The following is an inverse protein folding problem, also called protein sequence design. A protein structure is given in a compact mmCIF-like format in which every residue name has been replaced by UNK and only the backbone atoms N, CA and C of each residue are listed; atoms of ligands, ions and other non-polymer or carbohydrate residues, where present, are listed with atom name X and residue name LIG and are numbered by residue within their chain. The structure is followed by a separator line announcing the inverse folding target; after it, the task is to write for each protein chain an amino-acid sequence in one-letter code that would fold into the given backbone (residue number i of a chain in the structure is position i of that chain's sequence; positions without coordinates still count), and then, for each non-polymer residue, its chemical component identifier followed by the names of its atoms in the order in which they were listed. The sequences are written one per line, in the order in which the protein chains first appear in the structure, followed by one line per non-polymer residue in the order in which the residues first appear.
data_IF_216176847138
#
_entry.id   IF_216176847138
#
_cell.length_a   1.000
_cell.length_b   1.000
_cell.length_c   1.000
_cell.angle_alpha   90.00
_cell.angle_beta   90.00
_cell.angle_gamma   90.00
#
_symmetry.space_group_name_H-M   'P 1'
#
loop_
_entity.id
_entity.type
_entity.pdbx_description
1 polymer ?
#
# COMPACT_ATOMS: atom_id res chain seq x y z
N UNK A 1 2.96 -13.34 24.17
CA UNK A 1 3.54 -14.38 23.25
C UNK A 1 4.35 -12.79 21.97
N UNK A 2 5.41 -12.17 22.71
CA UNK A 2 6.58 -11.33 22.24
C UNK A 2 7.54 -12.09 21.88
N UNK A 3 8.20 -12.54 20.58
CA UNK A 3 9.34 -12.65 19.98
C UNK A 3 10.32 -11.60 20.79
N UNK A 4 11.24 -11.65 20.86
CA UNK A 4 12.27 -10.46 21.57
C UNK A 4 12.79 -10.13 20.36
N UNK A 5 12.90 -9.34 19.97
CA UNK A 5 13.42 -8.37 18.99
C UNK A 5 14.71 -8.92 18.42
N UNK A 6 15.89 -9.22 19.85
CA UNK A 6 16.94 -10.02 19.25
C UNK A 6 17.05 -11.15 18.34
N UNK A 7 15.31 -11.92 18.48
CA UNK A 7 15.95 -13.08 18.05
C UNK A 7 15.22 -12.84 16.61
N UNK A 8 14.22 -12.20 15.93
CA UNK A 8 13.71 -11.65 14.77
C UNK A 8 15.13 -10.91 13.89
N UNK A 9 15.73 -10.46 14.46
CA UNK A 9 17.38 -9.46 14.04
C UNK A 9 18.33 -10.85 13.52
N UNK A 10 17.87 -12.49 14.11
CA UNK A 10 19.45 -13.42 14.42
C UNK A 10 18.98 -14.44 13.53
N UNK A 11 17.74 -14.35 12.94
CA UNK A 11 17.29 -15.45 11.70
C UNK A 11 17.97 -15.86 10.58
N UNK A 12 17.42 -14.36 10.03
CA UNK A 12 18.39 -14.55 8.67
C UNK A 12 19.33 -13.45 8.21
N UNK A 13 20.73 -14.47 8.21
CA UNK A 13 22.23 -14.67 7.74
C UNK A 13 22.05 -13.12 6.21
N UNK A 14 21.30 -13.50 5.36
CA UNK A 14 20.87 -12.36 4.61
C UNK A 14 20.35 -10.80 5.12
N UNK A 15 19.39 -11.06 5.96
CA UNK A 15 19.15 -9.68 6.02
C UNK A 15 20.22 -9.29 7.02
N UNK A 16 20.68 -9.68 8.19
CA UNK A 16 22.18 -9.17 8.87
C UNK A 16 23.03 -8.35 8.07
N UNK A 17 23.35 -8.98 6.70
CA UNK A 17 24.33 -8.89 6.14
C UNK A 17 24.28 -7.50 5.50
N UNK A 18 22.95 -7.64 4.70
CA UNK A 18 22.46 -6.39 3.74
C UNK A 18 22.25 -5.04 5.06
N UNK A 19 21.62 -5.52 6.43
CA UNK A 19 21.61 -4.16 6.97
C UNK A 19 23.03 -3.79 7.71
N UNK A 20 24.22 -4.67 8.15
CA UNK A 20 25.35 -4.24 7.96
C UNK A 20 26.12 -3.29 6.73
N UNK A 21 25.98 -3.93 6.11
CA UNK A 21 26.52 -2.85 4.62
C UNK A 21 25.64 -1.94 4.03
N UNK A 22 24.34 -1.64 4.44
CA UNK A 22 23.75 -0.55 4.63
C UNK A 22 24.24 0.74 5.85
N UNK A 23 24.17 0.09 6.81
CA UNK A 23 24.65 1.12 7.95
C UNK A 23 26.59 1.63 7.58
N UNK A 24 26.96 0.40 6.79
CA UNK A 24 28.54 0.66 6.52
C UNK A 24 28.94 2.01 5.54
N UNK A 25 28.23 1.71 4.91
CA UNK A 25 28.09 2.70 2.90
C UNK A 25 27.49 4.07 3.75
N UNK A 26 26.54 4.38 4.63
CA UNK A 26 25.61 5.20 5.04
C UNK A 26 27.12 6.24 6.07
N UNK A 27 27.53 5.34 7.20
CA UNK A 27 28.61 5.77 7.89
C UNK A 27 29.70 6.08 7.07
N UNK A 28 30.12 5.61 6.29
CA UNK A 28 31.73 6.04 5.52
C UNK A 28 31.31 7.23 4.46
N UNK A 29 29.90 7.12 4.05
CA UNK A 29 29.25 8.21 3.50
C UNK A 29 29.54 9.99 4.40
N UNK A 30 29.03 9.30 5.49
CA UNK A 30 29.16 10.37 6.52
C UNK A 30 30.84 10.72 6.93
N UNK A 31 31.06 10.08 7.21
CA UNK A 31 32.66 9.94 7.41
C UNK A 31 33.56 10.93 6.52
N UNK A 32 32.91 10.19 5.39
CA UNK A 32 33.54 11.09 3.82
C UNK A 32 33.31 12.72 3.73
N UNK A 33 32.39 12.89 4.00
CA UNK A 33 32.29 14.41 4.88
C UNK A 33 32.41 15.10 5.63
N UNK A 34 33.11 14.37 6.55
CA UNK A 34 33.61 15.10 7.90
C UNK A 34 34.81 15.28 7.55
N UNK A 35 35.79 14.03 7.28
CA UNK A 35 37.26 14.29 7.16
C UNK A 35 38.08 14.48 6.23
N UNK A 36 37.36 14.60 5.02
CA UNK A 36 38.06 15.04 3.59
C UNK A 36 37.84 16.58 3.53
N UNK A 37 38.91 17.13 2.82
CA UNK A 37 38.71 18.81 2.35
C UNK A 37 37.97 18.70 1.64
N UNK A 38 37.00 20.13 0.76
CA UNK A 38 36.20 19.86 -0.37
C UNK A 38 37.31 20.02 -1.75
N UNK A 39 38.06 20.04 -1.68
CA UNK A 39 39.11 19.71 -2.63
C UNK A 39 39.45 18.34 -2.92
N UNK A 40 39.23 17.21 -1.97
CA UNK A 40 39.56 15.57 -1.89
C UNK A 40 38.50 15.42 -2.74
N UNK A 41 39.45 14.47 -4.19
CA UNK A 41 38.31 13.51 -4.76
C UNK A 41 37.25 12.52 -3.71
N UNK A 42 37.47 12.35 -2.73
CA UNK A 42 36.65 11.66 -1.74
C UNK A 42 36.01 12.54 -0.80
N UNK A 43 36.00 13.37 -1.04
CA UNK A 43 34.93 14.15 -0.10
C UNK A 43 33.51 14.14 -1.04
N UNK A 44 32.81 13.61 -0.15
CA UNK A 44 31.12 13.51 -0.34
C UNK A 44 30.41 14.61 -0.04
N UNK A 45 29.76 15.49 -0.97
CA UNK A 45 29.27 16.94 -0.54
C UNK A 45 27.78 16.72 0.21
N UNK A 46 27.72 17.52 1.36
CA UNK A 46 26.20 17.71 1.77
C UNK A 46 25.39 17.55 0.99
N UNK A 47 25.39 18.61 -0.37
CA UNK A 47 23.75 17.91 -1.20
C UNK A 47 23.97 16.53 -1.40
N UNK A 48 24.95 15.88 -1.87
CA UNK A 48 24.98 14.50 -2.50
C UNK A 48 24.65 13.53 -1.25
N UNK A 49 25.08 13.94 -0.28
CA UNK A 49 24.18 13.03 1.59
C UNK A 49 23.03 13.96 1.48
N UNK A 50 22.33 14.88 1.29
CA UNK A 50 21.17 15.03 1.49
C UNK A 50 20.33 14.30 0.77
N UNK A 51 20.94 13.78 -0.79
CA UNK A 51 19.87 13.41 -1.38
C UNK A 51 20.16 12.04 -1.58
N UNK A 52 20.83 11.14 -1.21
CA UNK A 52 21.10 10.10 -0.45
C UNK A 52 20.22 10.09 0.45
N UNK A 53 19.76 10.43 1.44
CA UNK A 53 18.55 10.24 2.80
C UNK A 53 17.43 10.77 1.46
N UNK A 54 16.93 10.97 0.67
CA UNK A 54 16.13 11.62 0.18
C UNK A 54 15.48 10.05 -0.16
N UNK A 55 16.53 9.57 -1.03
CA UNK A 55 16.37 8.22 -1.44
C UNK A 55 16.48 7.17 -0.65
N UNK A 56 16.88 6.85 0.08
CA UNK A 56 17.13 6.40 1.46
C UNK A 56 15.39 5.67 2.10
N UNK A 57 14.40 7.09 2.07
CA UNK A 57 13.20 7.39 2.81
C UNK A 57 12.58 6.52 1.34
N UNK A 58 12.60 7.19 0.12
CA UNK A 58 11.97 6.60 -0.92
C UNK A 58 12.00 4.90 -0.78
N UNK A 59 13.03 4.32 -0.70
CA UNK A 59 13.57 2.75 -0.59
C UNK A 59 12.86 2.26 0.61
N UNK A 60 12.69 2.86 1.68
CA UNK A 60 12.06 2.52 2.62
C UNK A 60 10.38 2.35 2.41
N UNK A 61 9.77 3.28 2.08
CA UNK A 61 8.57 3.20 1.63
C UNK A 61 8.46 2.26 0.70
N UNK A 62 9.36 1.95 -0.53
CA UNK A 62 9.58 0.59 -1.50
C UNK A 62 8.73 -0.07 -0.50
N UNK A 63 10.11 -0.62 0.07
CA UNK A 63 10.22 -1.99 1.04
C UNK A 63 8.83 -2.35 1.54
N UNK A 64 8.33 -1.40 2.50
CA UNK A 64 6.89 -1.51 2.99
C UNK A 64 6.13 -1.85 2.22
N UNK A 65 6.05 -1.09 1.22
CA UNK A 65 4.57 -1.23 0.20
C UNK A 65 4.74 -2.62 -0.80
N UNK A 66 6.35 -3.55 -0.80
CA UNK A 66 6.77 -4.57 -0.92
C UNK A 66 5.88 -5.69 0.41
N UNK A 67 6.26 -5.38 1.21
CA UNK A 67 6.30 -6.03 2.30
C UNK A 67 4.46 -6.30 2.71
N UNK A 68 4.05 -5.32 2.48
CA UNK A 68 2.37 -5.06 2.57
C UNK A 68 1.82 -5.77 1.40
N UNK A 69 1.98 -6.35 0.45
CA UNK A 69 1.94 -6.78 -0.94
C UNK A 69 2.17 -7.96 -1.20
N UNK A 70 2.99 -8.31 -0.98
CA UNK A 70 4.04 -9.60 -1.19
C UNK A 70 3.94 -10.82 0.29
N UNK A 71 4.16 -10.12 1.52
CA UNK A 71 4.04 -11.14 2.90
C UNK A 71 2.92 -11.16 3.03
N UNK A 72 1.87 -9.88 3.86
CA UNK A 72 0.85 -9.68 4.20
C UNK A 72 -0.15 -10.32 3.59
N UNK A 73 0.11 -10.45 2.51
CA UNK A 73 -1.33 -10.78 0.88
C UNK A 73 -2.71 -10.00 1.04
N UNK A 74 -2.35 -8.81 0.93
CA UNK A 74 -3.33 -7.92 1.15
C UNK A 74 -3.50 -7.60 -0.36
N UNK A 75 -4.38 -7.95 -0.44
CA UNK A 75 -4.73 -7.80 -2.53
C UNK A 75 -4.25 -6.25 -2.72
N UNK A 76 -3.58 -6.85 -3.79
CA UNK A 76 -3.54 -5.91 -4.40
C UNK A 76 -4.49 -4.50 -4.72
N UNK A 77 -4.01 -3.36 -4.81
CA UNK A 77 -4.54 -2.16 -5.02
C UNK A 77 -6.21 -2.40 -5.79
N UNK A 78 -5.70 -3.50 -7.15
CA UNK A 78 -6.03 -3.58 -8.48
C UNK A 78 -6.77 -4.49 -8.03
N UNK A 79 -6.63 -5.75 -7.21
CA UNK A 79 -7.80 -6.48 -6.93
C UNK A 79 -9.20 -6.13 -5.67
N UNK A 80 -8.57 -5.05 -5.22
CA UNK A 80 -9.33 -4.50 -4.20
C UNK A 80 -10.48 -3.45 -4.90
N UNK A 81 -10.10 -2.87 -5.66
CA UNK A 81 -10.88 -1.39 -6.45
C UNK A 81 -11.56 -2.99 -7.01
N UNK A 82 -11.67 -3.68 -7.90
CA UNK A 82 -12.00 -4.54 -8.71
C UNK A 82 -13.22 -5.23 -7.85
N UNK A 83 -12.82 -5.84 -6.63
CA UNK A 83 -13.62 -6.85 -5.96
C UNK A 83 -14.47 -6.06 -4.94
N UNK A 84 -14.26 -4.48 -4.57
CA UNK A 84 -14.92 -3.71 -4.52
C UNK A 84 -16.08 -2.98 -4.95
N UNK A 85 -15.64 -2.81 -6.34
CA UNK A 85 -16.36 -2.47 -7.68
C UNK A 85 -17.79 -4.27 -8.23
N UNK A 86 -17.32 -5.23 -8.03
CA UNK A 86 -17.98 -6.15 -8.05
C UNK A 86 -19.07 -6.45 -6.94
N UNK A 87 -18.74 -6.25 -5.70
CA UNK A 87 -19.10 -6.24 -4.25
C UNK A 87 -20.34 -5.35 -4.05
N UNK A 88 -20.44 -4.15 -5.09
CA UNK A 88 -21.19 -2.62 -4.83
C UNK A 88 -22.22 -3.35 -6.02
N UNK A 89 -21.95 -3.91 -6.85
CA UNK A 89 -22.83 -4.04 -7.71
C UNK A 89 -23.44 -5.41 -8.00
N UNK A 90 -23.24 -6.31 -6.99
CA UNK A 90 -23.91 -7.20 -6.51
C UNK A 90 -24.85 -6.70 -5.17
N UNK A 91 -24.04 -5.72 -4.55
CA UNK A 91 -25.04 -5.31 -3.79
C UNK A 91 -26.27 -4.39 -3.87
N UNK A 92 -26.24 -3.93 -4.95
CA UNK A 92 -27.17 -3.52 -5.93
C UNK A 92 -28.20 -4.48 -6.09
N UNK A 93 -27.88 -5.66 -6.91
CA UNK A 93 -28.75 -6.54 -7.30
C UNK A 93 -29.63 -7.20 -6.35
N UNK A 94 -28.96 -7.51 -4.95
CA UNK A 94 -29.77 -7.89 -4.16
C UNK A 94 -30.30 -7.24 -3.87
N UNK A 95 -29.95 -5.96 -3.52
CA UNK A 95 -31.22 -4.93 -2.93
C UNK A 95 -32.38 -5.10 -3.34
N UNK A 96 -32.22 -5.34 -4.96
CA UNK A 96 -33.02 -4.89 -5.68
C UNK A 96 -34.09 -6.76 -6.00
N UNK A 97 -33.28 -7.36 -5.68
CA UNK A 97 -34.31 -8.46 -5.31
C UNK A 97 -34.43 -9.20 -4.20
N UNK A 98 -34.34 -8.41 -3.04
CA UNK A 98 -34.76 -8.16 -1.69
C UNK A 98 -36.14 -7.02 -1.74
N UNK A 99 -36.30 -5.78 -2.59
CA UNK A 99 -37.68 -4.99 -3.00
C UNK A 99 -38.30 -5.37 -3.80
N UNK A 100 -37.83 -6.55 -4.82
CA UNK A 100 -38.76 -6.70 -6.03
C UNK A 100 -39.07 -5.72 -6.99
N UNK A 101 -40.05 -5.34 -7.14
CA UNK A 101 -40.85 -4.43 -8.14
C UNK A 101 -41.03 -2.93 -7.57
N UNK A 102 -40.56 -3.25 -5.99
CA UNK A 102 -40.81 -1.96 -5.20
C UNK A 102 -39.53 -1.67 -4.93
N UNK A 103 -39.34 0.00 -4.89
CA UNK A 103 -38.42 0.50 -4.34
C UNK A 103 -37.47 0.05 -3.33
N UNK A 104 -35.97 -0.03 -3.48
CA UNK A 104 -34.87 -0.48 -2.54
C UNK A 104 -35.39 -0.02 -0.65
N UNK A 105 -35.49 -0.47 0.49
CA UNK A 105 -36.20 0.22 1.77
C UNK A 105 -35.10 1.15 1.58
N UNK A 106 -33.80 1.13 1.60
CA UNK A 106 -32.98 2.02 1.99
C UNK A 106 -33.73 3.84 1.35
N UNK A 107 -34.36 3.97 0.07
CA UNK A 107 -34.15 4.74 -0.86
C UNK A 107 -36.03 4.93 -0.27
N UNK A 108 -36.27 4.31 0.16
CA UNK A 108 -38.13 4.71 0.28
C UNK A 108 -37.71 5.10 1.62
N UNK A 109 -36.56 5.10 2.60
CA UNK A 109 -36.18 5.77 3.78
C UNK A 109 -35.52 6.53 3.63
N UNK A 110 -34.82 7.19 2.84
CA UNK A 110 -34.25 8.69 1.99
C UNK A 110 -35.57 9.52 1.44
N UNK A 111 -37.05 9.03 1.97
CA UNK A 111 -38.30 9.93 0.72
C UNK A 111 -37.65 9.57 -0.84
N UNK A 112 -37.15 8.90 -1.41
CA UNK A 112 -37.53 8.60 -2.74
C UNK A 112 -38.50 8.39 -3.50
N UNK A 113 -39.12 8.85 -4.24
CA UNK A 113 -40.22 8.20 -5.57
C UNK A 113 -40.29 7.60 -6.63
N UNK A 114 -38.94 7.59 -7.32
CA UNK A 114 -38.43 6.81 -7.73
C UNK A 114 -37.75 5.97 -8.20
N UNK A 115 -37.20 5.28 -9.43
CA UNK A 115 -35.70 4.62 -9.16
C UNK A 115 -34.68 5.20 -9.88
N UNK A 116 -33.50 5.94 -9.72
CA UNK A 116 -32.37 6.68 -10.58
C UNK A 116 -32.35 5.84 -11.80
N UNK A 117 -32.17 6.58 -12.51
CA UNK A 117 -31.95 6.12 -14.22
C UNK A 117 -30.26 4.88 -14.22
N UNK A 118 -29.44 5.61 -12.92
CA UNK A 118 -28.57 4.40 -12.65
C UNK A 118 -28.24 3.18 -11.82
N UNK A 119 -29.39 2.75 -11.57
CA UNK A 119 -29.72 1.68 -11.06
C UNK A 119 -30.64 0.94 -11.93
N UNK A 120 -31.14 1.68 -13.42
CA UNK A 120 -31.77 0.68 -14.32
C UNK A 120 -30.82 -0.74 -14.55
N UNK A 121 -31.34 -1.88 -14.53
CA UNK A 121 -30.27 -3.05 -15.47
C UNK A 121 -30.16 -3.83 -13.90
N UNK A 122 -30.51 -3.43 -13.02
CA UNK A 122 -29.82 -3.77 -11.62
C UNK A 122 -30.75 -5.05 -11.04
N UNK A 123 -31.62 -5.22 -11.58
CA UNK A 123 -32.40 -5.93 -11.59
C UNK A 123 -32.13 -7.94 -12.48
N UNK A 124 -31.10 -7.67 -13.26
CA UNK A 124 -30.73 -8.65 -13.43
C UNK A 124 -29.27 -8.83 -13.28
N UNK A 125 -29.08 -10.79 -12.99
CA UNK A 125 -28.03 -11.21 -12.51
C UNK A 125 -26.64 -10.67 -13.55
N UNK A 126 -26.73 -11.00 -14.66
CA UNK A 126 -25.78 -10.72 -15.53
C UNK A 126 -25.08 -9.26 -15.57
N UNK A 127 -26.21 -8.35 -15.04
CA UNK A 127 -25.00 -7.07 -14.95
C UNK A 127 -24.39 -6.83 -13.68
N UNK A 128 -24.56 -7.81 -12.39
CA UNK A 128 -23.71 -8.03 -11.54
C UNK A 128 -22.71 -8.97 -11.40
N UNK A 129 -22.63 -9.34 -12.65
CA UNK A 129 -21.01 -10.50 -12.95
C UNK A 129 -19.78 -9.45 -13.35
#
# INVERSE_FOLDING_TARGET
MFASLSSILRSDRATQTFLFVLLGITVIAALANLLFPPDSALHVSTYTLSLLGKYMTYALLAVAIDLIWGYCGILSLGHTAFFALGGYAMGMYLMRQASGDELPAFMTFLSWTELPWYWTGTEHFWWAM
#
